data_IF_142078618332
#
_entry.id   IF_142078618332
#
_cell.length_a   1.000
_cell.length_b   1.000
_cell.length_c   1.000
_cell.angle_alpha   90.00
_cell.angle_beta   90.00
_cell.angle_gamma   90.00
#
_symmetry.space_group_name_H-M   'P 1'
#
loop_
_entity.id
_entity.type
_entity.pdbx_description
1 polymer ?
#
# COMPACT_ATOMS: atom_id res chain seq x y z
N UNK A 1 -5.28 9.20 18.12
CA UNK A 1 -6.23 10.19 17.21
C UNK A 1 -5.24 10.99 16.38
N UNK A 2 -6.08 11.32 15.07
CA UNK A 2 -5.43 12.66 14.04
C UNK A 2 -5.27 13.48 14.80
N UNK A 3 -3.91 14.57 14.04
CA UNK A 3 -3.77 15.21 14.97
C UNK A 3 -4.18 16.86 14.29
N UNK A 4 -5.30 16.64 13.39
CA UNK A 4 -5.95 17.91 12.93
C UNK A 4 -6.99 17.37 13.05
N UNK A 5 -7.68 18.82 13.28
CA UNK A 5 -8.87 18.84 13.29
C UNK A 5 -10.15 18.77 13.22
N UNK A 6 -10.13 19.05 11.27
CA UNK A 6 -10.81 18.35 10.72
C UNK A 6 -10.89 16.58 9.83
N UNK A 7 -10.21 16.33 10.65
CA UNK A 7 -9.72 14.51 10.76
C UNK A 7 -10.37 14.18 11.87
N UNK A 8 -10.94 12.89 11.80
CA UNK A 8 -11.85 12.00 13.00
C UNK A 8 -10.85 10.56 12.89
N UNK A 9 -11.63 9.93 13.76
CA UNK A 9 -11.17 8.25 13.48
C UNK A 9 -11.42 7.20 12.47
N UNK A 10 -12.54 7.90 11.67
CA UNK A 10 -12.80 7.32 10.60
C UNK A 10 -12.23 7.79 9.27
N UNK A 11 -11.20 9.03 9.58
CA UNK A 11 -10.55 9.29 8.17
C UNK A 11 -9.37 8.45 7.74
N UNK A 12 -9.35 8.84 6.67
CA UNK A 12 -8.20 8.09 5.25
C UNK A 12 -7.14 8.75 4.83
N UNK A 13 -6.53 8.30 3.68
CA UNK A 13 -6.38 9.12 2.60
C UNK A 13 -6.69 9.93 1.84
N UNK A 14 -8.10 9.95 1.37
CA UNK A 14 -8.50 10.87 0.64
C UNK A 14 -9.08 12.08 1.34
N UNK A 15 -9.07 11.63 2.70
CA UNK A 15 -9.05 13.22 3.59
C UNK A 15 -8.11 14.00 3.34
N UNK A 16 -6.87 13.83 2.97
CA UNK A 16 -6.10 14.17 2.82
C UNK A 16 -5.76 14.56 1.48
N UNK A 17 -5.53 13.78 0.99
CA UNK A 17 -5.36 13.91 -1.00
C UNK A 17 -6.49 14.88 -1.54
N UNK A 18 -7.72 14.11 -1.40
CA UNK A 18 -8.96 15.10 -2.44
C UNK A 18 -8.52 17.03 -2.02
N UNK A 19 -8.50 17.00 -0.87
CA UNK A 19 -8.40 18.57 0.05
C UNK A 19 -7.24 18.84 -0.47
N UNK A 20 -6.25 18.66 -1.64
CA UNK A 20 -5.23 19.61 -2.16
C UNK A 20 -4.77 18.45 -3.01
N UNK A 21 -5.50 18.42 -4.46
CA UNK A 21 -5.59 17.98 -5.59
C UNK A 21 -4.07 18.49 -6.26
N UNK A 22 -4.10 19.71 -6.46
CA UNK A 22 -2.70 20.13 -7.27
C UNK A 22 -1.38 19.76 -6.84
N UNK A 23 -1.60 18.96 -5.32
CA UNK A 23 -0.27 18.15 -5.10
C UNK A 23 -0.39 17.00 -5.28
N UNK A 24 -1.83 16.23 -5.10
CA UNK A 24 -1.42 14.88 -5.28
C UNK A 24 -2.14 14.22 -6.21
N UNK A 25 -2.94 14.61 -6.87
CA UNK A 25 -2.64 14.53 -8.43
C UNK A 25 -2.18 13.62 -9.32
N UNK A 26 -1.07 13.97 -9.60
CA UNK A 26 0.26 13.60 -9.97
C UNK A 26 0.63 12.06 -9.34
N UNK A 27 0.87 12.13 -8.06
CA UNK A 27 0.90 11.10 -7.22
C UNK A 27 -0.39 9.83 -7.62
N UNK A 28 -1.48 10.22 -7.56
CA UNK A 28 -2.82 9.47 -7.48
C UNK A 28 -2.45 8.66 -8.67
N UNK A 29 -2.07 8.96 -9.99
CA UNK A 29 -1.44 8.71 -11.17
C UNK A 29 -0.62 7.68 -11.47
N UNK A 30 0.35 7.87 -10.50
CA UNK A 30 1.61 7.31 -10.28
C UNK A 30 1.43 6.10 -9.47
N UNK A 31 0.42 5.92 -8.47
CA UNK A 31 -0.22 5.42 -7.20
C UNK A 31 -1.02 3.57 -8.26
N UNK A 32 -1.86 4.37 -9.38
CA UNK A 32 -2.69 3.38 -10.55
C UNK A 32 -1.62 2.60 -10.99
N UNK A 33 -0.08 3.39 -11.88
CA UNK A 33 0.31 2.80 -12.61
C UNK A 33 1.09 1.67 -12.22
N UNK A 34 1.84 1.75 -10.90
CA UNK A 34 2.58 1.18 -9.94
C UNK A 34 2.01 0.06 -9.54
N UNK A 35 0.86 0.00 -9.22
CA UNK A 35 0.19 -0.97 -8.61
C UNK A 35 -0.91 -1.31 -9.58
N UNK A 36 -1.72 -1.04 -10.58
CA UNK A 36 -2.19 -1.70 -11.38
C UNK A 36 -2.01 -1.67 -12.82
N UNK A 37 -0.90 -1.06 -13.11
CA UNK A 37 -0.31 -0.75 -14.25
C UNK A 37 0.25 -2.60 -14.94
N UNK A 38 0.65 -2.72 -16.03
CA UNK A 38 1.79 -3.95 -16.75
C UNK A 38 2.60 -4.07 -15.80
N UNK A 39 3.21 -5.32 -15.21
CA UNK A 39 3.76 -6.18 -14.43
C UNK A 39 3.84 -7.32 -14.28
N UNK A 40 5.20 -7.51 -14.96
CA UNK A 40 4.91 -9.17 -13.99
C UNK A 40 4.53 -9.64 -12.45
N UNK A 41 4.99 -8.22 -11.22
CA UNK A 41 4.08 -8.50 -10.09
C UNK A 41 2.40 -8.88 -10.47
N UNK A 42 2.02 -9.63 -9.93
CA UNK A 42 0.41 -9.90 -9.91
C UNK A 42 0.33 -8.45 -9.13
N UNK A 43 -1.14 -8.13 -8.89
CA UNK A 43 -1.62 -7.28 -8.48
C UNK A 43 -2.31 -7.68 -6.84
N UNK A 44 -2.16 -9.14 -6.32
CA UNK A 44 -2.12 -9.62 -5.00
C UNK A 44 -1.03 -9.34 -4.43
N UNK A 45 0.37 -9.67 -5.48
CA UNK A 45 1.62 -9.61 -4.95
C UNK A 45 2.08 -8.09 -4.32
N UNK A 46 1.87 -7.02 -5.86
CA UNK A 46 1.83 -5.92 -4.98
C UNK A 46 1.16 -4.91 -3.64
N UNK A 47 -0.20 -5.87 -3.76
CA UNK A 47 -0.48 -5.14 -2.30
C UNK A 47 0.11 -6.17 -1.56
N UNK A 48 0.72 -7.06 -0.99
CA UNK A 48 1.25 -7.93 -0.30
C UNK A 48 2.41 -7.15 0.58
N UNK A 49 2.67 -6.44 -1.29
CA UNK A 49 4.16 -5.55 -0.60
C UNK A 49 4.55 -4.14 -0.30
N UNK A 50 3.22 -3.58 -0.23
CA UNK A 50 2.43 -2.89 0.07
C UNK A 50 2.44 -2.94 1.39
N UNK A 51 1.42 -3.78 2.03
CA UNK A 51 1.12 -4.63 3.38
C UNK A 51 2.35 -4.44 4.20
N UNK A 52 3.28 -5.28 3.31
CA UNK A 52 4.59 -6.21 4.04
C UNK A 52 5.38 -4.57 4.39
N UNK A 53 5.92 -3.75 3.23
CA UNK A 53 6.44 -2.50 3.63
C UNK A 53 5.81 -1.38 4.89
N UNK A 54 4.16 -1.46 4.92
CA UNK A 54 3.78 -0.38 5.64
C UNK A 54 3.96 -1.62 7.00
N UNK A 55 3.98 -2.85 7.45
CA UNK A 55 3.93 -3.15 8.84
C UNK A 55 5.55 -2.99 9.21
N UNK A 56 6.51 -3.12 8.33
CA UNK A 56 7.86 -3.08 8.64
C UNK A 56 8.02 -0.98 8.94
N UNK A 57 7.21 -0.51 8.50
CA UNK A 57 7.09 1.34 9.07
C UNK A 57 6.37 1.54 10.28
N UNK A 58 5.40 -0.13 10.52
CA UNK A 58 4.60 -0.06 11.81
C UNK A 58 3.28 0.86 11.24
N UNK A 59 2.86 1.51 10.28
CA UNK A 59 2.26 2.00 9.80
C UNK A 59 0.55 1.20 10.04
N UNK A 60 0.45 1.34 10.70
CA UNK A 60 -1.31 0.39 11.04
C UNK A 60 -2.34 0.87 9.78
N UNK A 61 -2.37 2.46 9.62
CA UNK A 61 -3.71 2.30 8.64
C UNK A 61 -3.04 1.58 7.19
N UNK A 62 -1.80 1.72 7.05
CA UNK A 62 -1.77 1.50 5.15
C UNK A 62 -1.39 -0.34 5.69
N UNK A 63 -1.22 -0.70 6.44
CA UNK A 63 -0.95 -2.41 7.04
C UNK A 63 -2.13 -3.35 6.69
N UNK A 64 -3.18 -2.27 7.46
CA UNK A 64 -4.43 -3.06 7.40
C UNK A 64 -5.25 -2.98 6.14
N UNK A 65 -5.05 -1.71 5.26
CA UNK A 65 -5.91 -1.52 4.11
C UNK A 65 -5.27 -2.69 3.27
N UNK A 66 -4.08 -2.60 2.93
CA UNK A 66 -3.45 -3.05 2.09
C UNK A 66 -3.37 -4.77 2.30
N UNK A 67 -3.38 -5.00 3.38
CA UNK A 67 -3.99 -6.46 3.62
C UNK A 67 -5.16 -6.99 3.30
N UNK A 68 -6.05 -6.09 3.53
CA UNK A 68 -7.49 -6.45 3.33
C UNK A 68 -7.94 -6.31 1.42
N UNK A 69 -6.97 -5.75 0.97
CA UNK A 69 -6.87 -5.42 -0.14
C UNK A 69 -6.36 -6.84 -1.18
N UNK A 70 -5.35 -7.28 -0.49
CA UNK A 70 -4.33 -8.57 -0.70
C UNK A 70 -5.25 -10.06 -0.35
N UNK A 71 -5.88 -9.69 0.67
CA UNK A 71 -7.00 -10.61 0.95
C UNK A 71 -8.33 -11.01 -0.27
N UNK A 72 -8.83 -9.94 -0.70
CA UNK A 72 -9.77 -9.85 -1.78
C UNK A 72 -8.97 -10.86 -3.13
N UNK A 73 -7.90 -10.92 -2.98
CA UNK A 73 -7.17 -11.56 -4.19
C UNK A 73 -6.79 -13.18 -3.60
N UNK A 74 -7.38 -13.58 -2.38
CA UNK A 74 -6.75 -15.09 -2.26
C UNK A 74 -5.63 -14.91 -1.35
N UNK A 75 -5.05 -14.35 -1.10
CA UNK A 75 -4.08 -14.08 -0.26
C UNK A 75 -4.10 -14.64 0.99
N UNK A 76 -3.45 -15.64 1.79
CA UNK A 76 -3.42 -16.03 3.44
C UNK A 76 -3.64 -14.96 3.97
N UNK A 77 -4.47 -14.55 4.95
CA UNK A 77 -4.58 -13.82 6.16
C UNK A 77 -3.21 -13.84 7.40
N UNK A 78 -2.74 -15.03 7.31
CA UNK A 78 -1.23 -15.20 7.95
C UNK A 78 0.14 -14.97 7.24
N UNK A 79 -0.33 -15.05 5.98
CA UNK A 79 0.98 -14.77 5.22
C UNK A 79 1.77 -13.77 5.75
N UNK A 80 1.26 -12.46 5.79
CA UNK A 80 1.56 -11.14 6.33
C UNK A 80 2.75 -11.34 7.47
N UNK A 81 1.88 -12.13 8.34
CA UNK A 81 2.95 -12.27 9.90
C UNK A 81 4.10 -13.47 9.87
N UNK A 82 3.91 -14.08 8.70
CA UNK A 82 4.84 -14.87 8.58
C UNK A 82 6.07 -14.73 7.93
N UNK A 83 5.81 -13.72 6.83
CA UNK A 83 6.59 -12.35 5.97
C UNK A 83 7.43 -11.95 6.92
N UNK A 84 6.82 -11.44 8.02
CA UNK A 84 7.32 -10.38 8.99
C UNK A 84 8.27 -11.36 9.99
N UNK A 85 8.08 -12.33 10.50
CA UNK A 85 8.63 -13.62 11.17
C UNK A 85 9.85 -14.13 10.46
N UNK A 86 9.48 -14.65 9.73
CA UNK A 86 11.09 -15.14 8.40
C UNK A 86 10.62 -15.65 7.19
N UNK A 87 11.24 -14.49 5.99
CA UNK A 87 10.19 -14.57 4.90
C UNK A 87 10.87 -15.98 4.30
N UNK A 88 11.94 -16.49 4.61
CA UNK A 88 12.83 -17.74 3.83
C UNK A 88 11.81 -18.73 4.54
N UNK A 89 11.17 -18.97 5.54
CA UNK A 89 10.55 -20.10 6.38
C UNK A 89 8.93 -19.75 6.07
N UNK A 90 7.99 -18.76 5.14
CA UNK A 90 7.19 -18.33 5.43
C UNK A 90 6.71 -19.33 4.06
N UNK A 91 5.03 -19.31 4.05
CA UNK A 91 4.14 -20.53 2.73
C UNK A 91 4.46 -19.81 1.55
N UNK A 92 4.77 -18.52 1.17
CA UNK A 92 5.18 -18.15 0.21
C UNK A 92 5.98 -19.01 -0.94
N UNK A 93 5.85 -18.87 -2.02
CA UNK A 93 6.58 -19.66 -3.04
C UNK A 93 8.04 -19.32 -2.97
N UNK A 94 8.92 -19.64 -2.88
CA UNK A 94 10.14 -19.15 -2.52
C UNK A 94 11.12 -18.49 -3.78
N UNK A 95 10.26 -18.16 -4.96
CA UNK A 95 10.76 -17.67 -5.92
C UNK A 95 10.37 -15.77 -6.06
N UNK A 96 9.05 -15.70 -5.19
CA UNK A 96 9.11 -14.24 -4.41
C UNK A 96 10.50 -13.55 -3.27
N UNK A 97 10.88 -14.86 -2.51
CA UNK A 97 11.49 -14.47 -1.29
C UNK A 97 12.85 -13.29 -1.50
N UNK A 98 13.32 -13.19 -2.71
CA UNK A 98 14.16 -12.04 -2.96
C UNK A 98 13.45 -11.03 -3.10
N UNK A 99 12.06 -10.88 -3.58
CA UNK A 99 11.89 -9.26 -3.53
C UNK A 99 11.79 -8.94 -2.33
N UNK A 100 10.67 -9.76 -1.22
CA UNK A 100 10.79 -9.36 -0.08
C UNK A 100 11.91 -9.01 0.48
N UNK A 101 13.23 -9.99 0.98
CA UNK A 101 14.57 -9.46 1.19
C UNK A 101 15.18 -7.44 0.81
N UNK A 102 14.64 -7.61 -0.50
CA UNK A 102 15.10 -6.78 -1.02
C UNK A 102 14.23 -5.55 -0.60
N UNK A 103 12.78 -5.47 -0.34
CA UNK A 103 11.48 -4.61 -0.10
C UNK A 103 12.29 -4.26 1.50
N UNK A 104 12.02 -5.16 2.39
CA UNK A 104 12.84 -5.46 3.63
C UNK A 104 13.96 -4.52 3.82
N UNK A 105 14.93 -4.82 3.11
CA UNK A 105 16.47 -3.93 2.89
C UNK A 105 16.25 -2.52 2.47
N UNK A 106 15.54 -2.57 1.60
CA UNK A 106 15.08 -0.93 0.80
C UNK A 106 14.71 -0.09 2.06
N UNK A 107 13.94 -0.66 2.86
CA UNK A 107 12.73 0.17 3.27
C UNK A 107 13.76 0.68 4.88
N UNK A 108 14.37 -0.81 5.24
CA UNK A 108 15.00 -0.13 6.93
C UNK A 108 16.02 0.30 6.59
N UNK A 109 17.22 -0.07 5.99
CA UNK A 109 18.48 0.16 5.45
C UNK A 109 18.71 0.59 4.22
N UNK A 110 18.22 1.64 3.20
CA UNK A 110 18.48 2.07 2.04
C UNK A 110 19.58 2.70 1.47
N UNK A 111 20.38 2.78 2.68
CA UNK A 111 21.46 3.38 2.28
C UNK A 111 22.62 2.04 1.83
N UNK A 112 22.41 0.73 2.61
CA UNK A 112 22.72 -0.17 2.86
C UNK A 112 23.00 -1.26 1.10
N UNK A 113 21.73 -0.70 0.22
CA UNK A 113 21.75 -1.58 -1.11
C UNK A 113 22.85 -1.71 -1.87
N UNK A 114 23.38 -2.65 -2.25
CA UNK A 114 24.44 -2.94 -3.47
C UNK A 114 23.64 -3.90 -4.55
N UNK A 115 24.44 -3.82 -5.19
CA UNK A 115 24.50 -4.38 -6.35
C UNK A 115 23.79 -5.84 -6.30
N UNK A 116 24.23 -6.62 -5.49
CA UNK A 116 24.02 -8.05 -4.99
C UNK A 116 22.45 -8.30 -4.84
N UNK A 117 21.82 -7.45 -4.04
CA UNK A 117 20.67 -7.42 -3.92
C UNK A 117 20.02 -7.64 -5.02
N UNK A 118 20.11 -6.72 -6.36
CA UNK A 118 19.42 -6.62 -7.69
C UNK A 118 19.48 -8.04 -8.15
N UNK A 119 21.16 -8.32 -8.03
CA UNK A 119 21.29 -9.86 -8.87
C UNK A 119 20.92 -10.91 -8.27
N UNK A 120 20.27 -11.13 -6.96
CA UNK A 120 19.41 -11.78 -6.09
C UNK A 120 17.99 -12.04 -6.87
N UNK A 121 17.41 -11.29 -7.34
CA UNK A 121 16.25 -10.97 -7.76
C UNK A 121 16.56 -11.93 -9.60
N UNK A 122 17.62 -11.22 -10.13
CA UNK A 122 17.81 -11.45 -11.52
C UNK A 122 17.98 -13.04 -11.58
N UNK A 123 18.53 -13.84 -10.30
CA UNK A 123 18.97 -14.77 -10.42
C UNK A 123 17.83 -15.53 -10.30
N UNK A 124 16.59 -15.29 -9.63
CA UNK A 124 15.53 -16.02 -9.52
C UNK A 124 14.73 -15.73 -10.63
N UNK A 125 14.52 -15.36 -11.50
CA UNK A 125 14.52 -14.79 -13.08
C UNK A 125 13.15 -14.10 -13.33
N UNK A 126 13.36 -12.92 -12.55
CA UNK A 126 12.44 -11.70 -12.41
C UNK A 126 13.10 -10.90 -13.70
N UNK A 127 12.61 -10.19 -14.53
CA UNK A 127 13.37 -8.80 -14.91
C UNK A 127 14.07 -8.16 -14.58
N UNK A 128 14.92 -7.29 -14.73
CA UNK A 128 15.07 -5.90 -14.38
C UNK A 128 14.07 -5.11 -14.09
N UNK A 129 13.50 -4.74 -15.28
CA UNK A 129 11.75 -3.81 -14.76
C UNK A 129 11.10 -4.10 -13.78
N UNK A 130 10.97 -5.51 -13.26
CA UNK A 130 10.49 -6.04 -12.19
C UNK A 130 10.88 -5.23 -10.66
N UNK A 131 12.48 -5.60 -10.80
CA UNK A 131 13.12 -4.47 -9.83
C UNK A 131 12.89 -3.17 -9.86
N UNK A 132 12.46 -2.34 -11.08
CA UNK A 132 12.37 -0.77 -10.85
C UNK A 132 10.93 -0.81 -10.72
N UNK A 133 9.51 -1.58 -10.70
CA UNK A 133 8.50 -1.63 -10.48
C UNK A 133 8.68 -2.61 -9.12
N UNK A 134 9.16 -2.66 -8.42
CA UNK A 134 9.62 -3.19 -6.86
C UNK A 134 10.23 -1.83 -5.89
N UNK A 135 10.86 -1.23 -6.72
CA UNK A 135 11.31 0.27 -6.25
C UNK A 135 10.35 0.69 -6.16
N UNK A 136 9.68 1.35 -7.29
CA UNK A 136 8.89 2.42 -7.28
C UNK A 136 7.80 1.87 -5.98
N UNK A 137 7.30 0.44 -6.28
CA UNK A 137 6.05 0.12 -4.90
C UNK A 137 6.44 0.55 -3.64
N UNK A 138 7.89 0.18 -3.23
CA UNK A 138 8.53 0.05 -2.17
C UNK A 138 8.60 1.75 -1.39
N UNK A 139 9.35 2.57 -2.05
CA UNK A 139 9.46 4.10 -2.26
C UNK A 139 7.88 5.16 -2.49
N UNK A 140 7.13 4.54 -2.60
CA UNK A 140 5.40 5.13 -2.64
C UNK A 140 4.65 4.65 -1.28
N UNK A 141 5.15 3.31 -0.62
CA UNK A 141 4.68 3.14 0.82
C UNK A 141 5.25 3.66 1.73
N UNK A 142 6.97 3.79 1.35
CA UNK A 142 7.66 4.37 2.48
C UNK A 142 7.07 6.12 2.51
N UNK A 143 6.96 6.50 1.21
CA UNK A 143 6.03 7.85 0.95
C UNK A 143 4.51 8.13 1.97
N UNK A 144 3.86 7.02 1.60
CA UNK A 144 2.72 7.19 1.90
C UNK A 144 2.42 6.58 3.94
N UNK A 145 3.13 5.93 4.32
CA UNK A 145 3.75 5.59 5.47
C UNK A 145 3.66 6.89 6.52
N UNK A 146 4.75 7.62 6.27
CA UNK A 146 4.79 8.92 6.94
C UNK A 146 4.17 9.87 6.43
N UNK A 147 3.25 9.84 5.37
CA UNK A 147 2.08 10.92 5.06
C UNK A 147 0.81 10.57 6.23
N UNK A 148 0.43 9.63 6.75
CA UNK A 148 -0.58 9.05 7.27
C UNK A 148 -0.09 9.25 9.00
N UNK A 149 0.85 8.87 8.89
CA UNK A 149 1.53 8.49 10.87
C UNK A 149 1.68 10.04 10.61
N UNK A 150 2.28 10.66 9.89
CA UNK A 150 2.18 12.63 9.96
C UNK A 150 1.17 13.21 10.32
N UNK A 151 -0.13 12.63 9.89
CA UNK A 151 -1.69 12.88 10.06
C UNK A 151 -2.18 12.73 11.22
N UNK A 152 -1.43 11.74 11.92
CA UNK A 152 -1.83 10.57 12.97
C UNK A 152 -3.23 9.69 12.50
N UNK A 153 -3.16 9.61 11.32
CA UNK A 153 -4.41 8.44 10.80
C UNK A 153 -4.00 6.97 11.03
N UNK A 154 -4.86 6.55 12.15
CA UNK A 154 -4.73 5.10 12.12
C UNK A 154 -5.37 3.78 11.71
N UNK A 155 -6.65 4.34 11.25
CA UNK A 155 -7.38 3.49 10.98
C UNK A 155 -8.38 2.77 11.66
N UNK A 156 -8.75 1.97 11.31
CA UNK A 156 -9.54 1.23 12.20
C UNK A 156 -10.00 -0.24 11.17
N UNK A 157 -10.81 -1.55 11.72
CA UNK A 157 -11.45 -2.66 10.95
C UNK A 157 -12.49 -2.10 9.84
N UNK A 158 -13.27 -1.15 10.47
CA UNK A 158 -14.61 -0.62 9.34
C UNK A 158 -13.65 -0.12 7.69
N UNK A 159 -12.62 0.59 8.41
CA UNK A 159 -12.02 1.50 7.39
C UNK A 159 -11.01 0.68 6.34
N UNK A 160 -10.98 -0.44 7.17
CA UNK A 160 -9.69 -1.12 6.46
C UNK A 160 -10.51 -2.41 5.55
N UNK A 161 -11.40 -2.26 5.62
CA UNK A 161 -12.52 -3.25 5.10
C UNK A 161 -12.92 -2.64 3.71
N UNK A 162 -13.57 -1.49 3.86
CA UNK A 162 -13.87 -0.04 3.13
C UNK A 162 -13.06 -0.31 2.07
N UNK A 163 -11.72 0.16 2.50
CA UNK A 163 -10.19 0.66 1.51
C UNK A 163 -10.19 -1.16 0.92
N UNK A 164 -10.57 -2.21 1.20
CA UNK A 164 -10.19 -3.43 0.81
C UNK A 164 -11.10 -3.59 -0.29
N UNK A 165 -12.69 -3.20 -0.16
CA UNK A 165 -13.52 -3.24 -1.19
C UNK A 165 -13.27 -2.29 -2.52
N UNK A 166 -13.24 -1.33 -1.91
CA UNK A 166 -13.13 -0.09 -2.69
C UNK A 166 -11.60 -0.39 -4.24
N UNK A 167 -10.47 -0.32 -3.37
CA UNK A 167 -9.28 -0.60 -3.90
C UNK A 167 -9.21 -2.20 -4.94
N UNK A 168 -9.42 -3.29 -4.36
CA UNK A 168 -9.72 -4.08 -5.20
C UNK A 168 -10.94 -4.13 -6.55
N UNK A 169 -11.72 -3.28 -6.56
CA UNK A 169 -12.93 -3.22 -7.65
C UNK A 169 -12.32 -1.86 -8.68
N UNK A 170 -11.70 -0.87 -7.89
CA UNK A 170 -11.22 0.32 -8.64
C UNK A 170 -10.29 0.69 -9.04
N UNK A 171 -9.40 -0.02 -8.29
CA UNK A 171 -7.91 0.65 -8.33
C UNK A 171 -7.90 1.83 -7.57
N UNK A 172 -6.35 2.56 -7.85
CA UNK A 172 -5.92 3.88 -7.49
C UNK A 172 -6.69 5.49 -8.33
N UNK A 173 -7.71 5.09 -8.95
CA UNK A 173 -8.33 5.99 -10.00
C UNK A 173 -8.79 6.93 -9.21
N UNK A 174 -8.56 8.42 -9.25
CA UNK A 174 -9.49 9.51 -8.81
C UNK A 174 -9.95 10.06 -9.64
N UNK A 175 -11.30 10.40 -10.04
CA UNK A 175 -12.06 11.28 -11.01
C UNK A 175 -11.66 12.60 -11.05
N UNK A 176 -11.75 12.96 -12.13
CA UNK A 176 -10.97 14.40 -12.41
C UNK A 176 -12.07 15.38 -11.46
N UNK A 177 -13.61 14.95 -11.42
CA UNK A 177 -14.81 16.08 -10.67
C UNK A 177 -14.26 15.37 -9.56
N UNK A 178 -13.78 14.70 -8.77
CA UNK A 178 -14.12 13.85 -7.25
C UNK A 178 -14.77 15.54 -6.43
N UNK A 179 -13.88 16.43 -6.68
CA UNK A 179 -14.11 17.79 -5.73
C UNK A 179 -15.87 18.05 -5.78
N UNK A 180 -16.75 17.45 -6.89
CA UNK A 180 -17.77 17.68 -7.06
C UNK A 180 -18.54 17.07 -6.22
N UNK A 181 -18.13 15.61 -6.17
CA UNK A 181 -19.18 14.60 -5.75
C UNK A 181 -18.18 14.46 -4.26
N UNK A 182 -17.32 14.98 -3.94
CA UNK A 182 -16.63 14.24 -2.41
C UNK A 182 -17.47 14.68 -1.55
N UNK A 183 -18.45 15.57 -1.07
CA UNK A 183 -19.91 16.15 0.04
C UNK A 183 -20.68 15.07 -0.39
N UNK A 184 -20.79 14.31 -1.24
CA UNK A 184 -21.52 12.78 -1.42
C UNK A 184 -21.25 12.19 -0.76
N UNK A 185 -19.80 11.55 -1.04
CA UNK A 185 -19.11 10.73 -0.52
C UNK A 185 -18.96 10.72 0.71
N UNK A 186 -18.73 12.02 1.37
CA UNK A 186 -18.14 11.99 2.59
C UNK A 186 -19.56 11.46 3.57
N UNK A 187 -21.08 11.99 2.86
CA UNK A 187 -22.41 11.52 3.76
C UNK A 187 -22.25 10.34 3.57
N UNK A 188 -22.14 9.75 2.47
CA UNK A 188 -22.29 7.93 2.22
C UNK A 188 -21.14 7.69 3.27
N UNK A 189 -19.87 8.16 3.38
CA UNK A 189 -18.90 7.21 4.24
C UNK A 189 -19.25 7.15 5.71
N UNK A 190 -20.17 9.22 6.98
CA UNK A 190 -20.48 8.87 7.32
C UNK A 190 -21.43 8.30 8.16
N UNK A 191 -22.45 7.39 7.27
CA UNK A 191 -23.56 6.45 7.10
C UNK A 191 -23.25 5.22 7.66
N UNK A 192 -22.16 4.70 6.70
CA UNK A 192 -21.42 3.96 7.04
C UNK A 192 -20.94 3.79 8.46
N UNK A 193 -20.47 4.48 8.89
CA UNK A 193 -19.50 4.63 10.15
C UNK A 193 -20.54 4.55 11.48
N UNK A 194 -21.57 5.80 11.18
CA UNK A 194 -22.63 5.60 11.96
C UNK A 194 -23.82 4.44 12.14
N UNK A 195 -23.62 3.18 11.40
CA UNK A 195 -24.34 2.26 11.63
C UNK A 195 -23.55 1.22 12.22
#
# INVERSE_FOLDING_TARGET
MPFFTHLNQNSDITDITWNNRSRFAPIDKFSENIMRGPSELSIETRELIAAYVSALNECSFCTGAHLAVANQFSVSSNLLDELLENIDNSSLDPVFNPLFHFAYKLTTNPSRMVQGDVDAILAAKWSAQTVEDLICIVSAFNFFNRLLDGHGIKGNEKVYQMAGEQLSQKGYKVPFFIKLIKPLIDRQKKKYFDE
#
